data_IF_711107458864
#
_entry.id   IF_711107458864
#
_cell.length_a   1.000
_cell.length_b   1.000
_cell.length_c   1.000
_cell.angle_alpha   90.00
_cell.angle_beta   90.00
_cell.angle_gamma   90.00
#
_symmetry.space_group_name_H-M   'P 1'
#
loop_
_entity.id
_entity.type
_entity.pdbx_description
1 polymer ?
#
# COMPACT_ATOMS: atom_id res chain seq x y z
N UNK A 1 -11.36 -15.42 27.49
CA UNK A 1 -12.16 -15.77 25.74
C UNK A 1 -12.92 -15.61 25.35
N UNK A 2 -13.08 -14.15 24.80
CA UNK A 2 -14.03 -13.07 23.78
C UNK A 2 -14.09 -13.93 22.49
N UNK A 3 -15.28 -14.33 22.35
CA UNK A 3 -15.89 -14.93 21.07
C UNK A 3 -15.16 -14.25 19.80
N UNK A 4 -14.77 -15.26 19.06
CA UNK A 4 -13.79 -14.94 18.01
C UNK A 4 -15.61 -15.37 17.03
N UNK A 5 -16.37 -14.44 16.85
CA UNK A 5 -17.39 -14.41 15.93
C UNK A 5 -16.96 -14.81 14.86
N UNK A 6 -16.91 -15.85 14.20
CA UNK A 6 -16.80 -16.54 12.68
C UNK A 6 -17.28 -15.42 11.74
N UNK A 7 -16.62 -14.63 11.08
CA UNK A 7 -17.08 -13.84 9.96
C UNK A 7 -17.22 -14.32 8.83
N UNK A 8 -18.28 -15.08 9.35
CA UNK A 8 -19.42 -15.99 8.29
C UNK A 8 -20.29 -14.86 7.47
N UNK A 9 -19.91 -15.47 6.17
CA UNK A 9 -20.20 -14.39 4.55
C UNK A 9 -20.65 -13.33 4.62
N UNK A 10 -19.64 -12.45 4.88
CA UNK A 10 -19.81 -11.29 3.99
C UNK A 10 -18.85 -11.54 2.78
N UNK A 11 -19.01 -10.79 1.32
CA UNK A 11 -18.63 -10.72 0.39
C UNK A 11 -17.03 -9.79 1.04
N UNK A 12 -15.95 -9.82 0.89
CA UNK A 12 -14.48 -9.00 0.91
C UNK A 12 -13.98 -9.08 0.05
N UNK A 13 -14.35 -7.60 -0.68
CA UNK A 13 -13.43 -7.29 -1.66
C UNK A 13 -12.20 -7.65 -2.22
N UNK A 14 -11.36 -7.40 -0.90
CA UNK A 14 -9.83 -7.82 -1.02
C UNK A 14 -9.58 -9.70 -1.42
N UNK A 15 -10.69 -10.38 -1.28
CA UNK A 15 -10.83 -12.07 -1.40
C UNK A 15 -12.11 -12.92 -2.50
N UNK A 16 -12.22 -11.54 -2.99
CA UNK A 16 -13.59 -11.88 -4.09
C UNK A 16 -12.56 -11.74 -5.44
N UNK A 17 -12.69 -12.80 -5.88
CA UNK A 17 -12.24 -13.15 -7.20
C UNK A 17 -13.09 -11.73 -8.43
N UNK A 18 -12.00 -11.39 -8.73
CA UNK A 18 -12.27 -10.48 -9.53
C UNK A 18 -11.57 -10.79 -11.47
N UNK A 19 -12.22 -10.11 -12.40
CA UNK A 19 -11.15 -10.35 -13.94
C UNK A 19 -11.02 -9.33 -14.40
N UNK A 20 -10.03 -8.99 -15.11
CA UNK A 20 -9.17 -7.91 -15.94
C UNK A 20 -10.78 -7.99 -17.06
N UNK A 21 -11.43 -6.64 -17.15
CA UNK A 21 -12.24 -6.19 -17.84
C UNK A 21 -11.38 -5.64 -18.86
N UNK A 22 -11.31 -5.93 -20.43
CA UNK A 22 -10.52 -5.66 -21.47
C UNK A 22 -11.07 -4.28 -22.27
N UNK A 23 -12.24 -4.41 -22.41
CA UNK A 23 -12.87 -3.40 -23.04
C UNK A 23 -12.73 -1.72 -22.05
N UNK A 24 -12.88 -2.04 -20.73
CA UNK A 24 -12.80 -1.05 -20.18
C UNK A 24 -11.57 -0.44 -19.57
N UNK A 25 -10.49 -2.12 -19.78
CA UNK A 25 -9.18 -1.76 -18.94
C UNK A 25 -9.15 -1.51 -17.53
N UNK A 26 -10.08 -2.39 -16.42
CA UNK A 26 -9.97 -1.85 -15.45
C UNK A 26 -10.40 -3.71 -15.25
N UNK A 27 -10.26 -3.60 -13.37
CA UNK A 27 -10.22 -4.45 -12.83
C UNK A 27 -11.77 -4.63 -11.78
N UNK A 28 -12.61 -6.15 -12.25
CA UNK A 28 -13.79 -6.01 -12.40
C UNK A 28 -13.79 -6.75 -11.04
N UNK A 29 -14.76 -7.17 -10.27
CA UNK A 29 -15.40 -7.93 -9.06
C UNK A 29 -16.20 -9.23 -9.98
N UNK A 30 -15.55 -10.46 -9.70
CA UNK A 30 -16.85 -11.43 -10.60
C UNK A 30 -18.61 -11.19 -9.10
N UNK A 31 -19.33 -10.87 -10.27
CA UNK A 31 -20.67 -10.53 -9.27
C UNK A 31 -20.68 -11.92 -8.94
N UNK A 32 -20.99 -12.25 -7.35
CA UNK A 32 -21.42 -13.51 -7.09
C UNK A 32 -23.03 -13.68 -6.33
N UNK A 33 -23.76 -14.58 -6.12
CA UNK A 33 -24.74 -13.95 -4.98
C UNK A 33 -24.16 -13.47 -3.70
N UNK A 34 -22.69 -13.69 -3.31
CA UNK A 34 -22.35 -13.28 -2.10
C UNK A 34 -21.70 -11.89 -2.19
N UNK A 35 -21.44 -11.75 -3.67
CA UNK A 35 -20.76 -10.08 -4.04
C UNK A 35 -21.58 -9.41 -5.17
N UNK A 36 -22.97 -9.25 -5.31
CA UNK A 36 -23.86 -8.78 -6.03
C UNK A 36 -23.30 -7.42 -6.52
N UNK A 37 -22.65 -6.17 -6.11
CA UNK A 37 -22.33 -4.99 -6.93
C UNK A 37 -20.70 -4.87 -6.92
N UNK A 38 -20.69 -4.33 -7.90
CA UNK A 38 -19.57 -4.16 -8.71
C UNK A 38 -18.66 -3.51 -7.92
N UNK A 39 -17.61 -3.35 -7.69
CA UNK A 39 -16.38 -2.59 -7.29
C UNK A 39 -16.65 -1.27 -7.56
N UNK A 40 -16.65 -0.15 -6.74
CA UNK A 40 -17.14 1.18 -6.97
C UNK A 40 -15.72 1.69 -7.17
N UNK A 41 -16.01 2.60 -8.33
CA UNK A 41 -14.62 3.46 -8.50
C UNK A 41 -14.61 4.57 -8.24
N UNK A 42 -13.16 4.81 -7.55
CA UNK A 42 -13.16 6.17 -6.85
C UNK A 42 -12.27 7.15 -8.08
N UNK A 43 -11.28 6.46 -8.74
CA UNK A 43 -10.38 6.91 -9.55
C UNK A 43 -10.48 5.83 -10.66
N UNK A 44 -10.21 6.71 -11.69
CA UNK A 44 -10.02 6.12 -13.30
C UNK A 44 -8.69 6.69 -14.19
N UNK A 45 -8.12 6.36 -14.76
CA UNK A 45 -7.73 6.74 -15.72
C UNK A 45 -7.93 6.79 -17.25
N UNK A 46 -7.56 8.12 -17.99
CA UNK A 46 -8.76 8.01 -19.26
C UNK A 46 -7.88 6.82 -20.10
N UNK A 47 -8.31 6.41 -21.01
CA UNK A 47 -8.40 5.46 -22.36
C UNK A 47 -7.10 5.99 -23.22
N UNK A 48 -7.00 7.60 -23.06
CA UNK A 48 -5.79 8.24 -24.50
C UNK A 48 -4.71 8.01 -23.92
N UNK A 49 -4.71 7.94 -22.26
CA UNK A 49 -3.26 8.37 -21.60
C UNK A 49 -2.50 7.00 -21.68
N UNK A 50 -3.20 5.95 -21.83
CA UNK A 50 -2.64 4.10 -21.62
C UNK A 50 -1.95 4.15 -22.76
N UNK A 51 -2.31 5.00 -23.82
CA UNK A 51 -0.97 5.22 -25.43
C UNK A 51 -0.16 5.73 -25.41
N UNK A 52 0.06 6.85 -24.65
CA UNK A 52 1.03 8.25 -24.53
C UNK A 52 1.38 7.99 -23.40
N UNK A 53 2.47 7.37 -23.03
CA UNK A 53 3.62 7.87 -21.59
C UNK A 53 4.41 9.17 -21.88
N UNK A 54 3.35 10.39 -21.81
CA UNK A 54 4.18 11.82 -22.18
C UNK A 54 3.82 12.53 -21.10
N UNK A 55 2.34 12.65 -20.43
CA UNK A 55 1.79 13.70 -19.61
C UNK A 55 1.87 12.95 -17.98
N UNK A 56 1.97 14.12 -17.45
CA UNK A 56 2.06 13.60 -15.91
C UNK A 56 0.23 12.80 -15.33
N UNK A 57 0.84 11.81 -14.81
CA UNK A 57 -0.34 11.40 -14.33
C UNK A 57 -1.65 11.87 -13.87
N UNK A 58 -1.19 12.79 -13.50
CA UNK A 58 -2.41 13.88 -12.70
C UNK A 58 -3.08 14.40 -13.47
N UNK A 59 -2.65 14.45 -14.76
CA UNK A 59 -3.72 14.91 -16.33
C UNK A 59 -4.79 13.96 -17.06
N UNK A 60 -4.24 12.68 -16.50
CA UNK A 60 -4.67 11.51 -17.21
C UNK A 60 -5.90 10.69 -16.01
N UNK A 61 -6.22 11.21 -15.17
CA UNK A 61 -6.80 10.58 -14.02
C UNK A 61 -8.48 11.31 -13.71
N UNK A 62 -9.31 10.71 -13.93
CA UNK A 62 -10.62 11.14 -13.59
C UNK A 62 -11.01 10.61 -12.39
N UNK A 63 -11.70 12.04 -11.14
CA UNK A 63 -11.69 11.03 -10.07
C UNK A 63 -13.69 11.45 -9.76
N UNK A 64 -13.94 10.11 -8.78
CA UNK A 64 -15.22 9.91 -8.54
C UNK A 64 -15.49 10.35 -7.57
N UNK A 65 -17.19 10.59 -7.63
CA UNK A 65 -18.16 11.21 -6.84
C UNK A 65 -17.66 10.52 -5.52
N UNK A 66 -17.91 8.90 -5.04
CA UNK A 66 -18.05 7.83 -4.09
C UNK A 66 -16.62 8.27 -3.38
N UNK A 67 -15.52 9.66 -3.67
CA UNK A 67 -14.82 9.57 -2.40
C UNK A 67 -15.55 10.19 -1.20
N UNK A 68 -16.48 11.03 -1.32
CA UNK A 68 -16.80 11.98 -0.29
C UNK A 68 -17.49 10.94 0.55
N UNK A 69 -17.89 9.67 0.61
CA UNK A 69 -17.89 8.55 1.62
C UNK A 69 -16.78 8.43 2.36
N UNK A 70 -15.35 8.66 1.84
CA UNK A 70 -14.29 8.54 2.71
C UNK A 70 -13.97 9.36 3.56
N UNK A 71 -14.70 10.21 3.84
CA UNK A 71 -14.03 11.57 4.05
C UNK A 71 -13.77 12.04 5.78
N UNK A 72 -13.97 10.40 6.44
CA UNK A 72 -13.97 9.96 7.51
C UNK A 72 -13.05 9.03 7.89
N UNK A 73 -12.26 8.41 6.75
CA UNK A 73 -11.64 7.13 6.69
C UNK A 73 -10.50 7.70 6.73
N UNK A 74 -9.22 6.74 6.92
CA UNK A 74 -8.08 6.95 6.84
C UNK A 74 -7.01 5.50 6.31
N UNK A 75 -6.28 5.41 5.47
CA UNK A 75 -5.29 4.43 5.14
C UNK A 75 -4.18 4.73 5.80
N UNK A 76 -3.45 3.62 6.31
CA UNK A 76 -2.01 3.43 6.14
C UNK A 76 -1.41 2.52 6.02
N UNK A 77 -0.56 2.60 4.51
CA UNK A 77 -0.25 1.34 4.02
C UNK A 77 1.38 1.12 4.69
N UNK A 78 1.71 -0.34 4.88
CA UNK A 78 2.86 -0.52 5.65
C UNK A 78 3.41 -1.56 4.88
N UNK A 79 4.60 -1.32 4.12
CA UNK A 79 5.50 -2.36 3.62
C UNK A 79 6.34 -1.96 2.91
N UNK A 80 7.24 -2.73 1.52
CA UNK A 80 7.86 -2.08 0.88
C UNK A 80 8.44 -1.35 0.08
N UNK A 81 8.83 -1.20 -0.72
CA UNK A 81 9.00 0.05 -1.83
C UNK A 81 8.12 0.21 -2.75
N UNK A 82 7.22 -0.62 -2.77
CA UNK A 82 5.93 -1.10 -3.86
C UNK A 82 4.48 -0.50 -3.26
N UNK A 83 4.65 -0.71 -1.71
CA UNK A 83 3.74 -0.08 -1.27
C UNK A 83 3.88 1.51 -1.40
N UNK A 84 5.17 1.96 -0.83
CA UNK A 84 5.51 3.31 -1.21
C UNK A 84 5.44 4.10 -2.48
N UNK A 85 5.57 3.70 -3.21
CA UNK A 85 5.25 3.55 -5.12
C UNK A 85 3.84 3.79 -5.53
N UNK A 86 3.08 2.86 -4.94
CA UNK A 86 1.52 2.86 -4.69
C UNK A 86 1.10 4.44 -4.07
N UNK A 87 1.49 4.23 -3.18
CA UNK A 87 0.68 5.63 -2.09
C UNK A 87 1.70 6.99 -2.97
N UNK A 88 2.62 6.82 -3.60
CA UNK A 88 3.36 8.06 -3.98
C UNK A 88 2.40 8.35 -5.32
N UNK A 89 2.32 7.38 -6.37
CA UNK A 89 1.16 7.65 -7.35
C UNK A 89 -0.23 8.07 -7.21
N UNK A 90 -0.65 7.52 -5.76
CA UNK A 90 -1.84 7.69 -5.14
C UNK A 90 -2.35 9.20 -4.97
N UNK A 91 -0.91 9.95 -3.92
CA UNK A 91 -0.55 11.06 -3.81
C UNK A 91 -1.02 12.02 -4.98
N UNK A 92 -0.22 11.43 -6.01
CA UNK A 92 0.09 12.58 -7.31
C UNK A 92 -0.96 12.48 -8.41
N UNK A 93 -1.60 11.25 -8.02
CA UNK A 93 -3.02 10.95 -8.83
C UNK A 93 -4.10 12.20 -8.48
N UNK A 94 -3.94 12.66 -7.38
CA UNK A 94 -5.05 14.00 -6.15
C UNK A 94 -3.99 15.06 -6.28
N UNK A 95 -3.16 14.92 -6.64
CA UNK A 95 -2.04 16.68 -7.01
C UNK A 95 -1.82 16.87 -5.28
N UNK A 96 -1.74 16.04 -4.22
CA UNK A 96 -1.71 15.77 -2.80
C UNK A 96 -0.27 15.93 -2.60
N UNK A 97 -0.08 16.91 -2.13
CA UNK A 97 1.54 17.19 -1.78
C UNK A 97 1.64 15.92 -0.26
N UNK A 98 2.81 15.19 -0.71
CA UNK A 98 3.36 14.41 0.74
C UNK A 98 4.08 15.20 1.94
N UNK A 99 3.84 14.69 2.88
CA UNK A 99 4.04 15.19 3.84
C UNK A 99 4.91 14.19 4.80
N UNK A 100 6.51 14.24 5.42
CA UNK A 100 6.89 13.23 6.52
C UNK A 100 5.99 12.99 7.86
N UNK A 101 5.79 12.38 8.19
CA UNK A 101 5.26 12.20 9.44
C UNK A 101 6.11 11.43 10.47
N UNK A 102 7.84 11.36 9.92
CA UNK A 102 8.86 10.71 10.82
C UNK A 102 9.52 12.34 10.90
N UNK A 103 9.58 12.90 12.58
CA UNK A 103 10.49 13.86 12.66
C UNK A 103 11.91 13.42 12.69
N UNK A 104 12.63 14.49 12.02
CA UNK A 104 13.91 14.68 12.26
C UNK A 104 15.04 15.12 13.58
N UNK A 105 15.25 14.53 14.43
CA UNK A 105 15.40 15.23 15.99
C UNK A 105 16.69 16.67 15.49
N UNK A 106 16.44 17.55 16.17
CA UNK A 106 17.33 18.69 15.48
C UNK A 106 18.84 19.15 15.76
N UNK A 107 19.20 17.42 17.25
CA UNK A 107 20.92 17.82 17.44
C UNK A 107 21.33 16.29 16.71
N UNK A 108 21.56 16.16 15.53
CA UNK A 108 22.14 15.22 14.90
C UNK A 108 23.09 15.66 14.09
N UNK A 109 24.49 15.16 14.48
CA UNK A 109 25.24 15.66 13.04
C UNK A 109 25.37 14.65 12.43
N UNK A 110 25.18 15.53 11.05
CA UNK A 110 24.98 14.95 9.59
C UNK A 110 23.71 15.02 9.54
N UNK A 111 23.22 15.68 10.25
CA UNK A 111 21.63 15.69 9.33
C UNK A 111 21.01 15.49 8.25
N UNK A 112 21.87 16.21 7.33
CA UNK A 112 21.82 16.13 5.47
C UNK A 112 21.59 14.66 4.99
N UNK A 113 22.33 13.84 5.63
CA UNK A 113 22.82 12.29 5.20
C UNK A 113 21.26 11.99 5.46
N UNK A 114 20.84 12.21 6.51
CA UNK A 114 19.39 11.20 6.60
C UNK A 114 18.34 11.98 6.23
N UNK A 115 18.15 13.54 6.58
CA UNK A 115 16.86 14.82 5.65
C UNK A 115 17.09 14.23 4.31
N UNK A 116 17.90 13.92 3.58
CA UNK A 116 17.46 13.74 1.75
C UNK A 116 16.72 12.01 2.00
N UNK A 117 16.83 11.55 3.21
CA UNK A 117 16.93 10.19 3.18
C UNK A 117 15.12 9.31 3.42
N UNK A 118 14.91 10.45 4.53
CA UNK A 118 13.65 10.85 5.29
C UNK A 118 13.01 11.52 3.93
N UNK A 119 12.89 12.12 3.32
CA UNK A 119 12.55 12.03 1.82
C UNK A 119 12.11 11.54 0.32
N UNK A 120 12.36 10.10 1.01
CA UNK A 120 12.11 8.90 0.03
C UNK A 120 10.87 8.71 1.21
N UNK A 121 9.60 8.33 -0.25
CA UNK A 121 8.38 8.43 -0.11
C UNK A 121 8.44 7.22 1.08
N UNK A 122 9.30 6.63 1.75
CA UNK A 122 8.87 5.90 2.76
C UNK A 122 7.98 5.94 4.41
N UNK A 123 8.20 7.40 4.73
CA UNK A 123 7.47 7.70 5.54
C UNK A 123 6.79 8.69 5.68
N UNK A 124 5.67 8.80 4.57
CA UNK A 124 4.88 9.92 4.00
C UNK A 124 3.50 9.47 4.39
N UNK A 125 2.95 10.73 4.46
CA UNK A 125 1.28 10.88 4.24
C UNK A 125 0.80 12.35 3.25
N UNK A 126 -0.34 12.09 2.61
CA UNK A 126 -0.68 13.04 2.06
C UNK A 126 -2.39 12.77 1.92
N UNK A 127 -3.36 14.05 1.95
CA UNK A 127 -4.49 14.35 2.11
C UNK A 127 -5.21 13.98 0.62
N UNK A 128 -6.01 13.27 0.30
CA UNK A 128 -6.68 13.14 -0.71
C UNK A 128 -7.71 14.20 -0.71
N UNK A 129 -7.93 14.84 -1.41
CA UNK A 129 -8.99 16.42 -0.89
C UNK A 129 -10.09 16.00 -1.50
N UNK A 130 -11.93 16.42 -0.91
CA UNK A 130 -12.88 16.14 -1.50
C UNK A 130 -12.76 17.25 -3.23
N UNK A 131 -12.86 16.71 -4.34
CA UNK A 131 -13.73 17.33 -5.20
C UNK A 131 -14.44 18.63 -5.17
N UNK A 132 -13.56 19.39 -4.80
CA UNK A 132 -14.25 20.98 -5.68
C UNK A 132 -13.44 21.83 -5.37
N UNK A 133 -12.07 22.17 -5.29
CA UNK A 133 -10.75 22.77 -4.92
C UNK A 133 -9.86 22.48 -6.17
N UNK A 134 -10.70 22.17 -6.79
CA UNK A 134 -9.68 22.24 -8.74
C UNK A 134 -10.02 23.02 -9.37
N UNK A 135 -11.00 23.96 -9.06
CA UNK A 135 -11.90 24.94 -9.87
C UNK A 135 -10.61 26.10 -9.71
N UNK A 136 -10.21 25.93 -10.83
CA UNK A 136 -8.92 26.93 -11.11
C UNK A 136 -7.38 27.06 -10.41
N UNK A 137 -6.71 27.16 -10.60
CA UNK A 137 -4.98 27.52 -10.39
C UNK A 137 -5.03 28.85 -9.79
N UNK A 138 -6.33 29.70 -9.83
CA UNK A 138 -6.32 31.73 -8.55
C UNK A 138 -6.97 31.09 -7.31
N UNK A 139 -7.71 29.82 -7.07
CA UNK A 139 -8.07 29.86 -5.55
C UNK A 139 -7.00 29.33 -4.86
N UNK A 140 -6.10 28.74 -5.41
CA UNK A 140 -5.12 27.61 -4.56
C UNK A 140 -4.31 28.99 -3.54
N UNK A 141 -3.92 29.89 -4.26
CA UNK A 141 -3.28 31.03 -3.78
C UNK A 141 -4.04 31.96 -2.64
N UNK A 142 -5.48 32.18 -2.72
CA UNK A 142 -6.33 33.04 -1.68
C UNK A 142 -6.59 32.36 -0.91
N UNK A 143 -6.87 30.86 -0.56
CA UNK A 143 -6.75 30.02 0.55
C UNK A 143 -5.48 30.28 1.42
N UNK A 144 -4.66 30.11 0.87
CA UNK A 144 -3.29 30.06 1.92
C UNK A 144 -2.69 31.73 2.29
N UNK A 145 -3.44 32.75 1.56
CA UNK A 145 -3.07 34.13 2.05
C UNK A 145 -3.98 34.41 3.23
N UNK A 146 -5.51 33.84 3.06
CA UNK A 146 -6.51 34.51 3.93
C UNK A 146 -6.39 33.92 5.48
N UNK A 147 -5.66 32.78 6.23
CA UNK A 147 -5.43 32.69 7.43
C UNK A 147 -6.51 32.05 7.71
N UNK A 148 -7.51 31.01 7.20
CA UNK A 148 -8.84 30.67 7.64
C UNK A 148 -8.37 29.18 8.11
N UNK A 149 -8.12 29.43 9.31
CA UNK A 149 -7.49 27.90 9.74
C UNK A 149 -8.81 26.96 9.86
N UNK A 150 -10.07 27.43 9.48
CA UNK A 150 -11.15 26.74 9.59
C UNK A 150 -11.72 25.49 8.35
N UNK A 151 -10.60 25.97 7.65
CA UNK A 151 -10.97 24.95 6.32
C UNK A 151 -9.75 23.72 6.94
N UNK A 152 -9.89 23.18 8.26
CA UNK A 152 -9.56 22.10 8.36
C UNK A 152 -10.18 20.80 7.97
N UNK A 153 -9.09 20.17 6.84
CA UNK A 153 -9.16 19.05 6.50
C UNK A 153 -10.22 17.90 6.07
N UNK A 154 -10.77 18.39 5.29
CA UNK A 154 -11.66 17.54 4.72
C UNK A 154 -10.96 16.67 3.31
N UNK A 155 -10.10 15.02 3.84
CA UNK A 155 -9.60 14.74 3.13
C UNK A 155 -9.11 13.56 3.69
N UNK A 156 -9.55 12.55 2.56
CA UNK A 156 -8.92 11.15 3.05
C UNK A 156 -7.40 10.74 3.26
N UNK A 157 -6.67 10.96 4.69
CA UNK A 157 -5.73 10.83 5.02
C UNK A 157 -5.00 9.41 4.41
N UNK A 158 -3.97 9.43 3.56
CA UNK A 158 -3.06 7.94 2.87
C UNK A 158 -2.03 8.12 3.49
N UNK A 159 -1.50 7.50 4.06
CA UNK A 159 -0.14 7.06 4.62
C UNK A 159 0.95 5.97 4.11
N UNK A 160 2.26 6.06 4.31
CA UNK A 160 3.05 5.04 3.69
C UNK A 160 4.23 4.90 5.04
N UNK A 161 4.78 3.72 5.16
CA UNK A 161 5.41 3.51 5.96
C UNK A 161 6.44 2.33 5.27
N UNK A 162 7.63 2.51 5.40
CA UNK A 162 8.17 1.26 4.82
C UNK A 162 8.88 0.88 6.20
N UNK A 163 8.72 -0.90 5.88
CA UNK A 163 8.94 -1.22 7.12
C UNK A 163 10.09 -2.32 6.55
N UNK A 164 10.94 -2.79 7.35
CA UNK A 164 12.59 -3.59 7.08
C UNK A 164 12.34 -5.03 6.91
N UNK A 165 11.18 -5.33 6.17
CA UNK A 165 10.74 -6.99 5.79
C UNK A 165 10.33 -7.75 7.65
N UNK A 166 9.82 -8.59 7.70
CA UNK A 166 9.09 -9.37 8.74
C UNK A 166 10.14 -10.27 9.86
N UNK A 167 11.51 -10.34 8.99
CA UNK A 167 12.40 -11.14 9.10
C UNK A 167 13.49 -10.82 8.85
N UNK A 168 14.59 -10.69 9.82
CA UNK A 168 15.83 -10.63 9.72
C UNK A 168 16.55 -8.85 9.18
N UNK A 169 17.80 -8.93 9.11
CA UNK A 169 18.42 -7.09 9.14
C UNK A 169 17.44 -6.64 7.83
N UNK A 170 17.51 -5.09 7.94
CA UNK A 170 16.96 -4.66 6.53
C UNK A 170 18.21 -4.80 5.41
N UNK A 171 17.40 -5.69 4.07
CA UNK A 171 17.96 -5.91 2.75
C UNK A 171 18.92 -4.32 2.21
N UNK A 172 18.66 -3.28 2.98
CA UNK A 172 18.91 -1.94 2.52
C UNK A 172 20.28 -1.54 3.62
N UNK A 173 20.66 -2.08 4.72
CA UNK A 173 21.16 -1.31 5.63
C UNK A 173 22.65 -1.20 5.51
N UNK A 174 23.23 -2.05 4.13
CA UNK A 174 24.51 -1.71 3.77
C UNK A 174 24.66 -0.98 2.90
N UNK A 175 23.49 -0.04 2.06
CA UNK A 175 23.60 0.60 1.18
C UNK A 175 23.00 2.23 2.07
N UNK A 176 22.45 1.96 3.14
CA UNK A 176 21.70 2.93 3.98
C UNK A 176 21.67 2.68 5.13
N UNK A 177 22.52 3.57 6.17
CA UNK A 177 22.33 3.26 7.20
C UNK A 177 21.26 3.75 7.95
N UNK A 178 20.37 3.00 8.61
CA UNK A 178 19.57 2.96 9.49
C UNK A 178 19.49 3.94 10.29
N UNK A 179 18.74 5.61 10.10
CA UNK A 179 18.48 6.38 11.11
C UNK A 179 18.36 5.66 12.31
N UNK A 180 19.26 5.86 13.07
CA UNK A 180 19.49 5.97 14.42
C UNK A 180 18.22 6.03 15.73
N UNK A 181 17.13 6.75 15.07
CA UNK A 181 15.81 6.76 16.13
C UNK A 181 15.17 6.06 15.14
N UNK A 182 14.49 5.37 14.42
CA UNK A 182 14.30 4.79 14.23
C UNK A 182 14.13 2.90 14.76
N UNK A 183 12.89 2.43 14.86
CA UNK A 183 13.23 0.94 15.40
C UNK A 183 14.25 0.00 14.34
N UNK A 184 14.88 -0.68 14.85
CA UNK A 184 15.46 -1.84 14.07
C UNK A 184 15.05 -2.91 13.02
N UNK A 185 13.48 -2.72 13.74
CA UNK A 185 12.52 -4.34 13.51
C UNK A 185 11.81 -3.58 12.97
N UNK A 186 10.48 -4.24 11.74
CA UNK A 186 9.52 -4.03 11.67
C UNK A 186 8.33 -3.77 13.17
N UNK A 187 8.57 -4.76 13.60
CA UNK A 187 7.86 -4.66 15.17
C UNK A 187 8.21 -3.53 16.33
N UNK A 188 9.51 -3.13 15.98
CA UNK A 188 9.93 -1.97 16.57
C UNK A 188 9.70 -0.52 16.25
N UNK A 189 9.59 -1.05 14.31
CA UNK A 189 8.63 0.62 13.42
C UNK A 189 7.50 0.49 13.82
N UNK A 190 6.29 -0.39 13.93
CA UNK A 190 5.11 -0.26 14.14
C UNK A 190 5.02 0.21 15.68
N UNK A 191 5.80 -0.18 16.71
CA UNK A 191 5.56 0.33 18.02
C UNK A 191 6.20 1.99 17.95
N UNK A 192 7.11 2.00 17.80
CA UNK A 192 7.69 3.68 17.59
C UNK A 192 7.37 4.73 17.19
N UNK A 193 7.97 4.25 15.57
CA UNK A 193 7.88 5.13 14.65
C UNK A 193 6.25 5.53 13.70
N UNK A 194 5.27 4.46 13.52
CA UNK A 194 3.76 4.50 12.86
C UNK A 194 3.52 5.32 13.51
N UNK A 195 3.32 5.20 15.46
CA UNK A 195 2.33 6.55 15.87
C UNK A 195 2.62 7.92 15.49
N UNK A 196 3.68 8.25 14.97
CA UNK A 196 3.92 9.55 14.27
C UNK A 196 2.81 9.82 13.05
N UNK A 197 2.30 8.75 12.45
CA UNK A 197 0.75 9.05 10.92
C UNK A 197 -0.26 9.31 12.35
N UNK A 198 -0.77 8.93 13.59
CA UNK A 198 -1.89 9.42 14.28
C UNK A 198 -1.50 10.80 14.94
N UNK A 199 -0.57 10.92 15.04
CA UNK A 199 -0.35 12.21 15.61
C UNK A 199 -0.19 13.44 14.23
N UNK A 200 0.18 13.11 13.08
CA UNK A 200 0.79 14.11 12.34
C UNK A 200 -0.17 14.13 11.26
N UNK A 201 -0.98 13.47 10.68
CA UNK A 201 -2.46 13.12 9.68
C UNK A 201 -3.73 13.03 10.70
N UNK A 202 -3.65 12.37 12.05
CA UNK A 202 -4.81 12.26 12.28
C UNK A 202 -5.29 12.99 13.51
N UNK A 203 -4.62 13.88 13.96
CA UNK A 203 -4.51 14.88 14.88
C UNK A 203 -4.28 14.06 16.13
N UNK A 204 -3.85 13.05 16.84
CA UNK A 204 -3.50 12.56 17.66
C UNK A 204 -4.60 11.88 18.24
N UNK A 205 -5.20 11.39 18.14
CA UNK A 205 -6.61 10.97 18.63
C UNK A 205 -7.30 9.53 18.10
N UNK A 206 -6.81 9.57 17.13
CA UNK A 206 -7.70 8.42 15.97
C UNK A 206 -6.70 7.57 15.37
N UNK A 207 -6.95 5.97 15.83
CA UNK A 207 -6.37 4.87 14.94
C UNK A 207 -6.48 5.60 13.15
N UNK A 208 -5.70 5.43 12.82
CA UNK A 208 -6.30 4.62 11.23
C UNK A 208 -7.15 3.76 10.61
N UNK A 209 -8.25 4.36 10.38
CA UNK A 209 -9.10 3.10 9.86
C UNK A 209 -9.13 1.71 9.55
N UNK A 210 -8.49 2.20 8.63
CA UNK A 210 -7.63 0.52 7.57
C UNK A 210 -5.88 0.29 7.94
N UNK A 211 -5.26 -0.56 7.71
CA UNK A 211 -3.84 -0.87 7.81
C UNK A 211 -3.77 -1.64 6.93
N UNK A 212 -3.04 -1.32 5.64
CA UNK A 212 -3.05 -2.27 4.74
C UNK A 212 -1.34 -3.04 4.67
N UNK A 213 -1.53 -4.07 5.18
CA UNK A 213 0.22 -4.57 5.38
C UNK A 213 0.53 -5.23 4.14
N UNK A 214 1.77 -5.26 3.76
CA UNK A 214 2.54 -6.08 2.17
C UNK A 214 3.82 -6.29 2.19
N UNK A 215 4.34 -7.01 3.21
CA UNK A 215 5.81 -7.81 3.16
C UNK A 215 6.25 -8.64 2.21
N UNK A 216 7.22 -8.86 2.29
CA UNK A 216 7.52 -10.26 1.19
C UNK A 216 9.03 -9.94 0.37
N UNK A 217 9.08 -8.53 -0.75
CA UNK A 217 10.05 -8.47 -1.67
C UNK A 217 11.18 -8.09 -0.71
N UNK A 218 11.33 -7.50 0.00
CA UNK A 218 12.56 -6.91 1.10
C UNK A 218 12.60 -7.85 1.94
N UNK A 219 12.04 -8.80 2.13
CA UNK A 219 12.33 -10.28 3.11
C UNK A 219 13.31 -11.58 1.99
N UNK A 220 12.64 -11.43 0.91
CA UNK A 220 13.16 -12.10 0.44
C UNK A 220 14.65 -11.39 -0.66
N UNK A 221 14.93 -10.66 -0.96
CA UNK A 221 15.94 -9.56 -0.86
C UNK A 221 16.96 -9.69 0.02
N UNK A 222 16.09 -9.51 1.40
CA UNK A 222 17.16 -9.74 3.03
C UNK A 222 18.06 -10.96 2.77
N UNK A 223 17.12 -12.33 2.50
CA UNK A 223 17.26 -13.37 2.48
C UNK A 223 18.65 -13.53 1.09
N UNK A 224 18.37 -13.09 -0.09
CA UNK A 224 18.99 -13.08 -0.71
C UNK A 224 20.55 -12.33 -0.74
N UNK A 225 20.62 -10.99 -0.17
CA UNK A 225 21.77 -10.49 0.58
C UNK A 225 22.52 -11.03 1.36
N UNK A 226 22.08 -11.26 2.59
CA UNK A 226 22.75 -11.77 3.92
C UNK A 226 22.61 -13.52 3.96
N UNK A 227 21.82 -14.39 3.22
CA UNK A 227 22.23 -16.07 3.41
C UNK A 227 22.88 -16.19 2.04
N UNK A 228 22.34 -15.67 0.91
CA UNK A 228 22.92 -15.91 -0.57
C UNK A 228 23.97 -15.05 -0.67
N UNK A 229 24.21 -14.04 0.09
CA UNK A 229 25.57 -13.34 -0.18
C UNK A 229 25.79 -12.46 -2.04
N UNK A 230 23.86 -12.00 -1.91
CA UNK A 230 23.95 -11.71 -3.96
C UNK A 230 24.03 -12.43 -4.75
N UNK A 231 24.63 -14.27 -4.37
CA UNK A 231 24.54 -15.25 -5.86
C UNK A 231 23.39 -15.23 -6.36
N UNK A 232 23.55 -15.52 -7.76
CA UNK A 232 22.20 -16.06 -8.70
C UNK A 232 21.80 -17.16 -8.12
N UNK A 233 22.44 -18.43 -7.59
CA UNK A 233 22.00 -19.59 -7.22
C UNK A 233 21.37 -19.27 -5.72
N UNK A 234 21.28 -18.50 -5.06
CA UNK A 234 20.20 -18.52 -3.93
C UNK A 234 19.13 -18.91 -4.25
N UNK A 235 18.68 -20.11 -3.28
CA UNK A 235 17.53 -20.86 -3.33
C UNK A 235 16.57 -20.18 -2.36
N UNK A 236 15.48 -19.64 -2.71
CA UNK A 236 13.98 -19.69 -1.69
C UNK A 236 13.69 -20.99 -1.37
N UNK A 237 12.98 -21.37 0.03
CA UNK A 237 13.09 -22.51 0.58
C UNK A 237 12.07 -22.84 1.45
N UNK A 238 11.47 -23.93 2.12
CA UNK A 238 10.61 -23.48 3.16
C UNK A 238 10.80 -23.14 4.55
N UNK A 239 11.98 -23.12 4.65
CA UNK A 239 12.71 -22.68 6.18
C UNK A 239 12.23 -20.33 5.97
N UNK A 240 12.39 -20.35 4.60
CA UNK A 240 12.36 -18.53 4.49
C UNK A 240 11.19 -18.31 4.72
N UNK A 241 9.49 -19.55 4.14
CA UNK A 241 8.37 -19.93 4.53
C UNK A 241 8.36 -19.85 5.98
N UNK A 242 8.75 -20.76 6.69
CA UNK A 242 8.31 -20.09 8.08
C UNK A 242 8.90 -19.06 9.16
N UNK A 243 9.81 -18.39 8.59
CA UNK A 243 10.69 -17.45 9.21
C UNK A 243 9.26 -16.64 9.05
N UNK A 244 9.31 -16.13 7.43
CA UNK A 244 8.36 -15.14 7.15
C UNK A 244 7.08 -15.33 8.47
N UNK A 245 6.34 -16.38 7.84
CA UNK A 245 5.40 -16.74 8.35
C UNK A 245 5.21 -16.04 10.12
N UNK A 246 5.63 -16.56 10.84
CA UNK A 246 6.37 -16.52 12.37
C UNK A 246 6.46 -14.65 12.08
N UNK A 247 7.31 -13.91 11.74
CA UNK A 247 7.70 -12.70 11.30
C UNK A 247 6.24 -11.58 11.30
N UNK A 248 5.59 -12.24 10.33
CA UNK A 248 4.54 -11.76 9.59
C UNK A 248 3.28 -11.90 11.01
N UNK A 249 3.23 -12.58 11.73
CA UNK A 249 2.60 -12.93 13.17
C UNK A 249 2.70 -12.11 14.36
N UNK A 250 3.91 -11.93 14.45
CA UNK A 250 4.68 -10.90 15.28
C UNK A 250 4.20 -9.32 15.31
N UNK A 251 4.55 -9.42 13.79
CA UNK A 251 4.02 -7.92 13.32
C UNK A 251 2.67 -7.33 13.22
N UNK A 252 1.62 -8.23 12.99
CA UNK A 252 0.55 -8.63 12.58
C UNK A 252 -0.09 -8.13 14.40
N UNK A 253 0.44 -9.03 15.24
CA UNK A 253 -0.07 -9.18 17.02
C UNK A 253 0.42 -7.33 17.59
N UNK A 254 1.42 -6.68 17.11
CA UNK A 254 2.10 -5.36 17.54
C UNK A 254 1.18 -4.26 16.86
N UNK A 255 0.73 -4.53 15.27
CA UNK A 255 -0.33 -3.57 14.72
C UNK A 255 -1.22 -3.30 15.11
N UNK A 256 -1.83 -4.75 15.73
CA UNK A 256 -3.35 -4.73 16.56
C UNK A 256 -3.09 -4.29 17.90
N UNK A 257 -1.95 -4.43 18.88
CA UNK A 257 -1.22 -3.59 20.08
C UNK A 257 -1.27 -2.14 20.17
N UNK A 258 -0.93 -1.52 18.94
CA UNK A 258 -0.54 -0.23 18.58
C UNK A 258 -2.04 0.40 18.15
N UNK A 259 -2.70 0.01 17.28
CA UNK A 259 -3.51 0.26 16.10
C UNK A 259 -5.15 -0.45 16.73
N UNK A 260 -5.37 -0.43 18.23
CA UNK A 260 -6.25 -1.52 18.52
C UNK A 260 -7.92 -1.54 17.84
N UNK A 261 -7.76 0.03 17.24
CA UNK A 261 -9.34 0.50 16.18
C UNK A 261 -9.32 0.23 14.88
N UNK A 262 -7.94 0.05 14.49
CA UNK A 262 -7.57 0.07 12.72
C UNK A 262 -8.19 -1.73 12.51
N UNK A 263 -8.64 -1.80 11.18
CA UNK A 263 -9.08 -3.01 10.19
C UNK A 263 -7.71 -3.23 9.85
N UNK A 264 -6.85 -4.27 9.69
CA UNK A 264 -5.92 -4.86 8.91
C UNK A 264 -6.35 -5.50 7.99
N UNK A 265 -5.63 -5.21 7.17
CA UNK A 265 -5.40 -6.30 5.68
C UNK A 265 -4.26 -6.86 5.43
N UNK A 266 -4.31 -7.89 4.58
CA UNK A 266 -2.74 -8.31 3.94
C UNK A 266 -2.60 -8.10 3.05
N UNK A 267 -1.90 -7.13 2.03
CA UNK A 267 -1.77 -7.35 0.75
C UNK A 267 -0.86 -8.45 0.11
N UNK A 268 -1.20 -9.10 -0.80
CA UNK A 268 -0.82 -10.37 -1.09
C UNK A 268 0.33 -9.92 -2.33
N UNK A 269 2.05 -10.55 -2.29
CA UNK A 269 2.67 -10.17 -3.25
C UNK A 269 2.41 -10.16 -4.62
N UNK A 270 2.54 -9.42 -5.40
CA UNK A 270 2.33 -9.97 -7.03
C UNK A 270 3.82 -10.66 -7.49
N UNK A 271 3.83 -11.31 -8.72
CA UNK A 271 4.77 -11.68 -9.49
C UNK A 271 5.83 -10.56 -9.93
N UNK A 272 6.95 -11.12 -9.25
CA UNK A 272 8.22 -10.04 -9.57
C UNK A 272 9.22 -10.93 -10.35
N UNK A 273 10.08 -10.43 -10.96
CA UNK A 273 11.31 -11.22 -11.29
C UNK A 273 12.34 -9.81 -11.34
N UNK A 274 12.98 -9.80 -9.98
CA UNK A 274 14.43 -9.05 -9.36
C UNK A 274 14.70 -10.05 -8.54
N UNK A 275 16.36 -9.84 -9.14
CA UNK A 275 17.15 -10.62 -8.23
C UNK A 275 16.83 -12.08 -7.99
N UNK A 276 16.71 -12.06 -6.50
CA UNK A 276 15.83 -13.80 -5.87
C UNK A 276 14.34 -13.53 -5.75
N UNK A 277 13.79 -12.18 -6.31
CA UNK A 277 12.54 -12.43 -6.38
C UNK A 277 11.56 -13.20 -7.35
N UNK A 278 11.11 -14.02 -7.48
CA UNK A 278 10.85 -14.88 -8.43
C UNK A 278 8.83 -14.92 -8.46
N UNK A 279 8.62 -15.43 -9.33
CA UNK A 279 6.82 -15.95 -9.38
C UNK A 279 6.40 -16.91 -8.00
N UNK A 280 7.88 -18.14 -7.82
CA UNK A 280 7.25 -19.08 -7.22
C UNK A 280 7.49 -19.13 -5.80
N UNK A 281 8.49 -17.76 -5.27
CA UNK A 281 8.66 -17.08 -3.82
C UNK A 281 7.44 -16.61 -3.46
N UNK A 282 7.17 -15.67 -4.59
CA UNK A 282 6.00 -15.20 -3.98
C UNK A 282 4.89 -15.19 -3.76
N UNK A 283 4.48 -16.48 -4.39
CA UNK A 283 3.41 -17.71 -4.58
C UNK A 283 3.53 -18.47 -3.34
N UNK A 284 4.70 -18.98 -2.89
CA UNK A 284 5.16 -19.84 -2.02
C UNK A 284 4.57 -18.69 -0.10
N UNK A 285 4.82 -18.08 -0.07
CA UNK A 285 4.86 -16.79 0.45
C UNK A 285 3.15 -16.34 0.94
N UNK A 286 2.62 -16.06 0.04
CA UNK A 286 1.04 -15.47 -0.31
C UNK A 286 0.13 -16.70 -0.34
N UNK A 287 0.87 -18.37 -0.06
CA UNK A 287 0.01 -19.37 0.19
C UNK A 287 0.28 -19.73 1.62
N UNK A 288 1.44 -19.41 2.16
CA UNK A 288 1.70 -19.67 3.53
C UNK A 288 0.56 -18.70 4.30
N UNK A 289 0.89 -17.40 4.31
CA UNK A 289 -0.07 -16.30 5.05
C UNK A 289 -1.33 -17.06 4.85
N UNK A 290 -2.17 -16.99 3.33
CA UNK A 290 -3.58 -17.22 3.54
C UNK A 290 -3.78 -18.54 4.41
N UNK A 291 -2.97 -19.27 4.30
CA UNK A 291 -3.06 -20.77 5.36
C UNK A 291 -3.37 -20.26 6.50
N UNK A 292 -3.29 -19.31 6.78
CA UNK A 292 -2.85 -18.79 8.42
C UNK A 292 -4.06 -17.41 8.66
N UNK A 293 -4.33 -17.27 7.44
CA UNK A 293 -5.38 -15.63 7.26
C UNK A 293 -6.94 -15.56 8.45
N UNK A 294 -7.42 -16.86 8.09
CA UNK A 294 -8.54 -17.42 9.04
C UNK A 294 -8.34 -17.58 10.52
N UNK A 295 -7.64 -17.95 11.27
CA UNK A 295 -7.01 -18.11 12.05
C UNK A 295 -6.74 -16.94 13.23
N UNK A 296 -6.11 -16.30 12.33
CA UNK A 296 -5.55 -14.89 12.74
C UNK A 296 -6.47 -13.67 12.64
N UNK A 297 -7.63 -13.89 11.98
CA UNK A 297 -8.66 -13.36 11.70
C UNK A 297 -8.64 -12.01 10.88
N UNK A 298 -7.52 -12.39 9.82
CA UNK A 298 -6.52 -11.49 9.22
C UNK A 298 -7.33 -11.31 7.81
N UNK A 299 -7.83 -10.08 6.73
CA UNK A 299 -8.16 -10.76 5.77
C UNK A 299 -7.72 -10.30 4.43
N UNK A 300 -7.63 -10.45 3.37
CA UNK A 300 -6.43 -10.54 2.76
C UNK A 300 -6.85 -9.37 1.18
N UNK A 301 -5.98 -9.20 0.72
CA UNK A 301 -6.19 -8.52 -0.49
C UNK A 301 -5.48 -8.68 -1.81
N UNK A 302 -6.05 -9.59 -2.47
CA UNK A 302 -5.03 -10.96 -3.29
C UNK A 302 -4.60 -9.86 -4.53
N UNK A 303 -3.38 -9.18 -4.41
CA UNK A 303 -3.17 -8.20 -5.89
C UNK A 303 -2.15 -9.15 -6.62
N UNK A 304 -1.84 -10.41 -5.91
CA UNK A 304 -1.24 -11.43 -6.59
C UNK A 304 -2.03 -11.89 -7.84
N UNK A 305 -3.27 -12.49 -7.60
CA UNK A 305 -4.26 -13.53 -8.92
C UNK A 305 -4.73 -11.75 -9.74
N UNK A 306 -4.78 -11.06 -9.47
CA UNK A 306 -5.16 -9.74 -9.82
C UNK A 306 -4.30 -9.27 -11.22
N UNK A 307 -2.80 -9.57 -10.47
CA UNK A 307 -2.04 -9.16 -11.80
C UNK A 307 -1.69 -10.68 -12.69
N UNK A 308 -1.90 -11.78 -12.14
CA UNK A 308 -1.79 -13.26 -12.89
C UNK A 308 -2.89 -13.10 -14.19
N UNK A 309 -3.71 -12.27 -13.88
CA UNK A 309 -4.99 -12.39 -14.80
C UNK A 309 -4.69 -11.24 -15.96
N UNK A 310 -3.73 -10.37 -15.89
CA UNK A 310 -3.74 -9.55 -16.55
C UNK A 310 -2.90 -9.49 -17.90
N UNK A 311 -3.82 -9.77 -19.09
CA UNK A 311 -3.16 -10.59 -20.45
C UNK A 311 -1.76 -9.89 -20.70
N UNK A 312 -0.88 -11.15 -21.33
CA UNK A 312 0.74 -10.73 -21.60
C UNK A 312 0.67 -9.53 -22.72
N UNK A 313 -0.35 -9.16 -23.37
CA UNK A 313 -0.02 -8.05 -24.65
C UNK A 313 -0.55 -6.86 -23.50
N UNK A 314 -1.36 -7.16 -22.42
CA UNK A 314 -1.14 -5.34 -21.68
C UNK A 314 0.25 -4.93 -21.54
N UNK A 315 1.25 -6.21 -21.04
CA UNK A 315 2.69 -5.72 -20.84
C UNK A 315 3.09 -4.57 -21.91
N UNK A 316 2.18 -3.53 -22.82
CA UNK A 316 3.04 -2.01 -23.62
C UNK A 316 4.78 -1.68 -23.09
N UNK A 317 5.33 -2.39 -22.75
CA UNK A 317 6.55 -1.57 -23.48
C UNK A 317 7.33 -2.29 -24.67
N UNK A 318 7.22 -1.70 -25.68
CA UNK A 318 8.01 -1.95 -26.71
C UNK A 318 9.57 -1.25 -26.64
N UNK A 319 10.32 -2.01 -25.70
CA UNK A 319 11.55 -1.86 -25.41
C UNK A 319 12.16 -3.48 -25.84
N UNK A 320 13.29 -2.58 -26.99
CA UNK A 320 13.93 -3.94 -28.00
C UNK A 320 14.90 -3.95 -27.55
N UNK A 321 15.18 -3.92 -26.11
CA UNK A 321 16.59 -5.19 -25.48
C UNK A 321 15.82 -5.30 -24.12
N UNK A 322 16.02 -7.08 -24.08
CA UNK A 322 15.79 -8.00 -23.06
C UNK A 322 14.51 -7.64 -22.08
N UNK A 323 13.91 -9.08 -22.35
CA UNK A 323 12.57 -9.76 -21.43
C UNK A 323 12.69 -9.11 -20.16
N UNK A 324 11.77 -8.08 -20.26
CA UNK A 324 11.16 -7.28 -19.24
C UNK A 324 9.79 -7.62 -19.00
N UNK A 325 9.64 -7.49 -17.28
CA UNK A 325 8.61 -8.44 -16.34
C UNK A 325 7.43 -7.63 -17.19
N UNK A 326 6.23 -8.78 -17.38
CA UNK A 326 5.27 -8.48 -18.03
C UNK A 326 3.90 -7.15 -17.07
N UNK A 327 4.48 -7.04 -16.15
CA UNK A 327 3.24 -6.40 -15.17
C UNK A 327 4.00 -5.15 -14.44
N UNK A 328 5.36 -4.80 -14.61
CA UNK A 328 5.96 -3.96 -13.84
C UNK A 328 6.67 -3.02 -14.66
N UNK A 329 7.67 -2.16 -13.69
CA UNK A 329 8.45 -0.82 -14.55
C UNK A 329 9.64 -1.92 -14.42
N UNK A 330 10.81 -1.06 -15.34
CA UNK A 330 12.13 -2.07 -16.22
C UNK A 330 12.53 -2.95 -14.87
N UNK A 331 12.44 -2.54 -13.39
CA UNK A 331 12.96 -2.80 -12.33
C UNK A 331 12.87 -3.95 -11.90
N UNK A 332 11.45 -4.51 -12.68
CA UNK A 332 10.94 -5.88 -12.04
C UNK A 332 10.49 -6.33 -11.31
N UNK A 333 10.28 -5.23 -10.20
CA UNK A 333 9.50 -5.37 -8.53
C UNK A 333 8.02 -4.35 -8.46
N UNK A 334 8.15 -3.16 -9.32
CA UNK A 334 6.99 -2.29 -8.50
C UNK A 334 6.53 -2.15 -9.95
N UNK A 335 4.56 -2.24 -9.91
CA UNK A 335 4.09 -2.09 -10.31
C UNK A 335 4.10 -1.00 -11.61
N UNK A 336 3.10 -1.05 -12.78
CA UNK A 336 3.00 0.32 -13.55
C UNK A 336 1.78 1.19 -12.56
N UNK A 337 2.14 2.56 -12.67
CA UNK A 337 1.51 4.12 -12.51
C UNK A 337 -0.10 3.38 -12.34
N UNK A 338 -0.91 3.05 -13.45
CA UNK A 338 -2.29 2.28 -13.94
C UNK A 338 -2.34 1.38 -12.68
N UNK A 339 -1.53 0.23 -12.89
CA UNK A 339 -2.04 -0.45 -11.86
C UNK A 339 -2.10 -0.30 -10.31
N UNK A 340 -1.29 0.52 -9.74
CA UNK A 340 -1.39 1.08 -8.60
C UNK A 340 -2.54 1.58 -8.22
N UNK A 341 -3.01 2.45 -9.68
CA UNK A 341 -4.52 3.48 -9.13
C UNK A 341 -5.39 1.67 -9.11
N UNK A 342 -5.31 0.60 -9.54
CA UNK A 342 -6.66 -0.23 -9.52
C UNK A 342 -6.46 -1.13 -8.07
N UNK A 343 -4.98 -0.88 -7.62
CA UNK A 343 -4.55 -1.46 -6.23
C UNK A 343 -5.34 -0.60 -5.43
N UNK A 344 -5.30 0.67 -5.43
CA UNK A 344 -5.61 2.10 -5.01
C UNK A 344 -7.22 1.86 -4.28
N UNK A 345 -8.11 1.76 -5.72
CA UNK A 345 -9.31 1.50 -5.81
C UNK A 345 -9.96 0.18 -5.03
N UNK A 346 -9.51 -0.77 -5.13
CA UNK A 346 -9.57 -2.06 -3.89
C UNK A 346 -9.21 -1.42 -2.67
N UNK A 347 -8.45 -1.08 -2.17
CA UNK A 347 -8.09 -0.17 -0.72
C UNK A 347 -9.01 0.48 -0.41
N UNK A 348 -9.35 1.49 -1.21
CA UNK A 348 -10.55 2.35 -1.41
C UNK A 348 -12.24 1.62 -0.77
N UNK A 349 -12.35 0.56 -1.99
CA UNK A 349 -13.39 -0.18 -1.38
C UNK A 349 -13.20 -0.73 -0.26
N UNK A 350 -12.20 -1.39 0.43
CA UNK A 350 -12.10 -2.21 1.98
C UNK A 350 -12.58 -1.32 2.94
N UNK A 351 -11.88 -0.16 2.82
CA UNK A 351 -12.29 1.54 3.28
C UNK A 351 -13.96 2.08 3.68
N UNK A 352 -14.26 1.88 2.79
CA UNK A 352 -15.43 2.00 2.45
C UNK A 352 -16.40 0.94 3.22
N UNK A 353 -16.51 -0.53 3.15
CA UNK A 353 -17.33 -1.37 3.54
C UNK A 353 -17.04 -1.41 5.34
N UNK A 354 -15.56 -1.09 5.77
CA UNK A 354 -15.34 -0.79 6.96
C UNK A 354 -16.74 -0.05 7.37
N UNK A 355 -16.94 1.33 7.09
CA UNK A 355 -17.77 2.56 7.70
C UNK A 355 -19.43 2.06 7.75
N UNK A 356 -19.53 0.80 6.47
CA UNK A 356 -21.05 0.14 6.20
C UNK A 356 -21.31 -1.04 7.43
N UNK A 357 -20.35 -1.42 8.01
CA UNK A 357 -20.51 -2.53 9.08
C UNK A 357 -20.92 -2.12 10.13
N UNK A 358 -19.74 -0.75 10.73
CA UNK A 358 -19.41 -0.13 12.14
C UNK A 358 -21.21 0.88 12.05
N UNK A 359 -21.85 1.20 11.14
CA UNK A 359 -22.71 1.94 11.41
C UNK A 359 -24.12 1.33 11.42
N UNK A 360 -23.99 0.05 10.72
CA UNK A 360 -25.13 -1.35 11.09
C UNK A 360 -25.07 -1.72 12.62
N UNK A 361 -23.55 -1.45 13.19
CA UNK A 361 -24.04 -1.63 14.92
C UNK A 361 -24.18 -1.22 15.37
N UNK A 362 -24.61 0.41 15.41
CA UNK A 362 -25.33 1.26 16.27
C UNK A 362 -26.77 1.59 15.73
N UNK A 363 -27.08 0.67 14.79
CA UNK A 363 -28.19 0.89 14.99
C UNK A 363 -28.84 -0.16 15.42
#
# INVERSE_FOLDING_TARGET
>A
SRCFRTMESRCFVGEAPGFWDRDSFQWQLHPTPRCPEPLRRFVSVRATCLDQHRGKLIDCIRLHEGLASLVNESVLMVGDSTSAALADHSCQAFGAPTRSFVAVPSRLPNRSIYSHRLRALDNHYCRLLRGSSWAKEGDREQATAKGNANTAELGLPLGTFSHYGVDGPPYWSYAYPLAPWLGKTSVAQARENMPGFRAAALGGVRDPTLIVVGSGFWDIASWWANEGRFHSSFMFNSSHVRRYVHGARLLIDELRRVFPRARLLWRSLHPGLKHAITPAAAHALNEALRAHAQEWGLQFLDVGSMVQQLPPKLGFLPSRSRSTPVYGTLDGRHLHEWLNLEVLNLILNAADEGRGAALKRKS
#
